data_IF_198368687619
#
_entry.id   IF_198368687619
#
_cell.length_a   1.000
_cell.length_b   1.000
_cell.length_c   1.000
_cell.angle_alpha   90.00
_cell.angle_beta   90.00
_cell.angle_gamma   90.00
#
_symmetry.space_group_name_H-M   'P 1'
#
loop_
_entity.id
_entity.type
_entity.pdbx_description
1 polymer ?
#
# COMPACT_ATOMS: atom_id res chain seq x y z
N UNK A 1 14.55 19.87 -13.26
CA UNK A 1 13.57 19.38 -11.96
C UNK A 1 13.48 18.04 -12.43
N UNK A 2 13.80 17.77 -11.04
CA UNK A 2 13.70 15.89 -10.81
C UNK A 2 12.27 15.60 -10.03
N UNK A 3 11.39 14.33 -11.05
CA UNK A 3 10.64 13.87 -9.44
C UNK A 3 10.61 12.68 -9.10
N UNK A 4 10.18 12.64 -7.79
CA UNK A 4 9.97 11.19 -7.33
C UNK A 4 8.70 10.72 -7.95
N UNK A 5 8.30 9.23 -8.18
CA UNK A 5 7.12 8.61 -7.76
C UNK A 5 6.79 7.64 -6.88
N UNK A 6 5.90 8.17 -6.29
CA UNK A 6 4.95 7.18 -5.30
C UNK A 6 3.93 6.55 -5.95
N UNK A 7 4.36 5.26 -6.12
CA UNK A 7 3.77 4.17 -6.71
C UNK A 7 3.16 2.90 -5.74
N UNK A 8 1.72 3.22 -5.43
CA UNK A 8 0.73 2.03 -4.95
C UNK A 8 -0.04 1.05 -5.87
N UNK A 9 1.16 0.56 -5.57
CA UNK A 9 0.76 -1.15 -6.63
C UNK A 9 -0.64 -1.78 -5.69
N UNK A 10 -1.78 -1.27 -5.82
CA UNK A 10 -2.61 -1.94 -5.16
C UNK A 10 -3.04 -2.90 -5.74
N UNK A 11 -3.84 -3.76 -5.21
CA UNK A 11 -4.60 -5.11 -5.33
C UNK A 11 -5.84 -5.09 -6.78
N UNK A 12 -6.63 -3.68 -6.68
CA UNK A 12 -7.41 -3.35 -7.52
C UNK A 12 -7.29 -2.25 -8.00
N UNK A 13 -6.71 -1.59 -7.61
CA UNK A 13 -6.55 0.59 -8.05
C UNK A 13 -5.01 0.35 -7.52
N UNK A 14 -4.20 0.20 -8.88
CA UNK A 14 -3.07 0.90 -8.61
C UNK A 14 -3.35 2.95 -8.61
N UNK A 15 -2.24 3.64 -7.30
CA UNK A 15 -1.83 4.81 -7.65
C UNK A 15 -0.82 5.80 -7.76
N UNK A 16 -0.64 6.73 -8.25
CA UNK A 16 0.65 7.60 -8.85
C UNK A 16 0.89 8.58 -8.05
N UNK A 17 1.71 8.98 -7.76
CA UNK A 17 1.79 10.27 -7.19
C UNK A 17 3.13 10.59 -7.26
N UNK A 18 3.52 12.22 -8.09
CA UNK A 18 4.70 12.80 -8.69
C UNK A 18 5.08 13.61 -7.78
N UNK A 19 6.01 14.23 -6.58
CA UNK A 19 6.85 15.05 -5.81
C UNK A 19 7.64 15.47 -6.75
N UNK A 20 7.66 16.90 -6.61
CA UNK A 20 9.18 17.50 -7.31
C UNK A 20 9.87 18.19 -6.13
N UNK A 21 11.30 17.82 -7.08
CA UNK A 21 12.24 18.22 -6.12
C UNK A 21 12.60 19.51 -5.43
N UNK A 22 11.64 20.53 -6.50
CA UNK A 22 12.01 21.88 -6.58
C UNK A 22 10.57 22.52 -6.76
N UNK A 23 9.61 22.17 -7.04
CA UNK A 23 8.50 22.83 -6.88
C UNK A 23 7.60 21.98 -5.90
N UNK A 24 6.22 24.00 -5.64
CA UNK A 24 5.29 24.06 -4.43
C UNK A 24 4.50 22.95 -4.45
N UNK A 25 4.44 21.37 -5.89
CA UNK A 25 3.51 21.10 -5.67
C UNK A 25 3.41 19.89 -5.83
N UNK A 26 2.91 18.88 -5.54
CA UNK A 26 2.68 17.69 -5.67
C UNK A 26 1.70 17.25 -6.78
N UNK A 27 2.10 16.26 -7.55
CA UNK A 27 0.67 15.89 -8.93
C UNK A 27 0.19 14.20 -8.57
N UNK A 28 -1.26 14.28 -8.24
CA UNK A 28 -1.88 12.93 -8.72
C UNK A 28 -1.77 12.63 -10.00
N UNK A 29 -1.03 11.41 -10.34
CA UNK A 29 -1.31 11.26 -12.23
C UNK A 29 -2.69 10.96 -12.70
N UNK A 30 -2.83 12.10 -13.74
CA UNK A 30 -4.02 11.81 -14.36
C UNK A 30 -4.55 10.50 -15.24
N UNK A 31 -5.21 9.27 -15.11
CA UNK A 31 -5.54 8.00 -15.81
C UNK A 31 -6.06 8.53 -16.73
N UNK A 32 -5.36 7.95 -17.98
CA UNK A 32 -6.43 7.66 -19.55
C UNK A 32 -8.23 7.21 -19.20
N UNK A 33 -8.43 7.90 -19.27
CA UNK A 33 -10.60 7.62 -19.34
C UNK A 33 -10.52 5.57 -19.67
N UNK A 34 -10.08 5.03 -20.53
CA UNK A 34 -10.32 3.90 -20.69
C UNK A 34 -9.11 3.21 -19.68
N UNK A 35 -8.49 3.51 -18.75
CA UNK A 35 -7.81 2.81 -17.71
C UNK A 35 -8.47 3.00 -16.18
N UNK A 36 -9.27 3.48 -16.55
CA UNK A 36 -9.85 4.54 -14.68
C UNK A 36 -10.35 3.56 -14.51
N UNK A 37 -10.22 3.41 -12.98
CA UNK A 37 -11.67 2.25 -12.05
C UNK A 37 -13.08 3.30 -11.92
N UNK A 38 -14.08 1.92 -12.09
CA UNK A 38 -15.00 2.65 -12.28
C UNK A 38 -15.54 1.91 -10.91
N UNK A 39 -16.22 3.17 -10.57
CA UNK A 39 -17.09 2.88 -8.94
C UNK A 39 -18.45 3.56 -9.22
N UNK A 40 -19.48 2.67 -8.90
CA UNK A 40 -20.90 3.20 -9.16
C UNK A 40 -20.89 4.29 -10.03
N UNK A 41 -20.32 4.13 -11.75
CA UNK A 41 -20.75 4.51 -12.80
C UNK A 41 -19.88 5.81 -12.33
N UNK A 42 -18.77 5.79 -11.69
CA UNK A 42 -18.16 7.20 -11.78
C UNK A 42 -16.51 6.34 -11.89
N UNK A 43 -16.09 7.44 -13.16
CA UNK A 43 -14.82 6.57 -13.14
C UNK A 43 -13.65 7.93 -12.00
N UNK A 44 -12.75 7.04 -11.69
CA UNK A 44 -12.10 7.96 -10.51
C UNK A 44 -10.91 8.38 -11.56
N UNK A 45 -10.63 9.87 -11.35
CA UNK A 45 -9.37 10.26 -12.26
C UNK A 45 -7.95 9.62 -11.66
N UNK A 46 -7.47 9.54 -10.69
CA UNK A 46 -6.64 9.00 -10.38
C UNK A 46 -6.12 7.65 -9.74
N UNK A 47 -7.49 6.83 -10.21
CA UNK A 47 -7.15 5.40 -9.86
C UNK A 47 -6.87 4.55 -11.46
N UNK A 48 -5.58 4.25 -11.04
CA UNK A 48 -5.57 3.36 -12.60
C UNK A 48 -6.11 1.94 -11.84
N UNK A 49 -6.69 0.98 -13.29
CA UNK A 49 -7.45 -0.09 -13.11
C UNK A 49 -6.18 -0.91 -12.62
N UNK A 50 -5.94 -2.21 -11.88
CA UNK A 50 -4.91 -3.16 -11.47
C UNK A 50 -5.48 -4.19 -12.46
N UNK A 51 -5.32 -3.95 -14.21
CA UNK A 51 -5.85 -4.74 -15.10
C UNK A 51 -4.62 -4.89 -16.56
N UNK A 52 -4.07 -5.98 -16.78
CA UNK A 52 -3.18 -5.68 -17.98
C UNK A 52 -4.03 -6.80 -18.88
N UNK A 53 -4.13 -6.31 -20.16
CA UNK A 53 -4.33 -6.72 -21.13
C UNK A 53 -3.89 -8.15 -22.50
N UNK A 54 -3.83 -8.97 -22.52
CA UNK A 54 -3.08 -9.77 -23.34
C UNK A 54 -3.64 -10.35 -24.45
N UNK A 55 -3.38 -10.31 -25.39
CA UNK A 55 -4.13 -10.62 -27.09
C UNK A 55 -2.64 -11.98 -27.19
N UNK A 56 -3.64 -13.21 -27.08
CA UNK A 56 -3.32 -14.32 -27.54
C UNK A 56 -2.51 -14.33 -28.69
N UNK A 57 -3.67 -14.10 -29.76
CA UNK A 57 -2.66 -14.00 -31.46
C UNK A 57 -0.97 -13.20 -31.52
N UNK A 58 -1.05 -12.48 -30.82
CA UNK A 58 -0.01 -11.69 -30.79
C UNK A 58 1.19 -12.17 -29.75
N UNK A 59 0.74 -12.81 -28.84
CA UNK A 59 1.48 -13.20 -27.73
C UNK A 59 2.17 -11.85 -27.00
N UNK A 60 1.12 -10.73 -26.90
CA UNK A 60 1.45 -9.27 -26.20
C UNK A 60 1.04 -9.06 -25.18
N UNK A 61 1.07 -8.26 -24.38
CA UNK A 61 0.62 -7.06 -23.24
C UNK A 61 0.69 -5.89 -23.26
N UNK A 62 -0.86 -5.50 -23.76
CA UNK A 62 -0.83 -3.89 -23.36
C UNK A 62 -2.12 -3.97 -22.24
N UNK A 63 -1.35 -2.02 -21.73
CA UNK A 63 -2.51 -1.60 -20.55
C UNK A 63 -3.65 -1.34 -20.64
N UNK A 64 -4.33 -0.78 -22.42
CA UNK A 64 -5.34 -0.34 -22.53
C UNK A 64 -6.10 -1.85 -23.39
N UNK A 65 -7.00 -1.64 -23.34
CA UNK A 65 -8.15 -2.58 -23.77
C UNK A 65 -8.24 -2.51 -25.48
N UNK A 66 -8.31 -4.25 -25.96
CA UNK A 66 -8.91 -4.27 -27.15
C UNK A 66 -9.70 -5.30 -27.78
N UNK A 67 -10.21 -5.44 -28.56
CA UNK A 67 -11.36 -6.10 -28.92
C UNK A 67 -10.73 -7.86 -28.79
N UNK A 68 -9.56 -7.66 -29.24
CA UNK A 68 -8.48 -9.20 -29.38
C UNK A 68 -8.15 -9.80 -27.96
N UNK A 69 -7.94 -8.58 -26.73
CA UNK A 69 -7.37 -9.14 -25.60
C UNK A 69 -8.25 -9.43 -25.01
N UNK A 70 -7.86 -10.06 -23.95
CA UNK A 70 -8.80 -10.61 -22.39
C UNK A 70 -7.87 -10.30 -21.29
N UNK A 71 -9.20 -9.22 -20.52
CA UNK A 71 -8.28 -8.62 -19.63
C UNK A 71 -7.78 -9.56 -18.30
N UNK A 72 -6.53 -9.37 -17.75
CA UNK A 72 -5.95 -10.06 -16.63
C UNK A 72 -5.79 -9.26 -15.33
N UNK A 73 -6.64 -9.67 -13.93
CA UNK A 73 -6.37 -8.75 -12.82
C UNK A 73 -6.04 -9.72 -11.72
N UNK A 74 -6.13 -9.44 -10.53
CA UNK A 74 -5.96 -10.19 -9.16
C UNK A 74 -4.45 -10.61 -8.93
N UNK A 75 -3.42 -10.53 -10.12
CA UNK A 75 -2.23 -10.87 -10.10
C UNK A 75 -1.59 -10.62 -8.86
N UNK A 76 -1.74 -8.98 -8.12
CA UNK A 76 -0.86 -9.01 -6.78
C UNK A 76 -1.28 -10.27 -5.73
N UNK A 77 -2.18 -10.65 -5.72
CA UNK A 77 -2.83 -11.31 -4.76
C UNK A 77 -1.97 -12.89 -4.27
N UNK A 78 -1.38 -12.71 -5.89
CA UNK A 78 -0.16 -14.22 -6.04
C UNK A 78 1.15 -13.86 -5.55
N UNK A 79 1.51 -12.61 -5.37
CA UNK A 79 2.62 -12.08 -4.96
C UNK A 79 2.38 -11.93 -3.43
N UNK A 80 1.38 -11.50 -2.74
CA UNK A 80 1.06 -11.53 -1.28
C UNK A 80 1.10 -12.70 -1.08
N UNK A 81 0.48 -14.00 -1.60
CA UNK A 81 0.34 -15.31 -1.03
C UNK A 81 1.47 -16.26 -1.49
N UNK A 82 2.72 -15.66 -1.54
CA UNK A 82 4.16 -16.16 -2.15
C UNK A 82 3.90 -17.25 -3.38
N UNK A 83 3.19 -16.90 -3.81
CA UNK A 83 2.77 -17.88 -5.04
C UNK A 83 2.42 -17.57 -6.54
N UNK A 84 3.40 -16.48 -6.51
CA UNK A 84 3.75 -15.27 -8.22
C UNK A 84 3.79 -16.71 -8.92
N UNK A 85 4.07 -17.50 -8.85
CA UNK A 85 4.41 -18.49 -10.28
C UNK A 85 3.27 -19.77 -10.34
N UNK A 86 2.28 -19.59 -9.81
CA UNK A 86 1.01 -20.26 -10.36
C UNK A 86 0.26 -19.62 -11.25
N UNK A 87 -0.12 -20.40 -12.16
CA UNK A 87 -0.59 -19.95 -13.78
C UNK A 87 -2.01 -19.08 -13.26
N UNK A 88 -2.32 -18.60 -13.95
CA UNK A 88 -3.16 -17.42 -13.73
C UNK A 88 -4.12 -17.96 -15.04
N UNK A 89 -3.39 -18.27 -16.14
CA UNK A 89 -4.23 -18.86 -17.65
C UNK A 89 -3.04 -18.71 -18.81
N UNK A 90 -3.39 -19.60 -19.68
CA UNK A 90 -2.15 -19.69 -20.69
C UNK A 90 -1.10 -19.37 -20.80
N UNK A 91 -0.27 -20.03 -19.84
CA UNK A 91 0.96 -19.82 -19.18
C UNK A 91 1.64 -18.60 -18.77
N UNK A 92 0.89 -17.78 -18.33
CA UNK A 92 1.06 -16.68 -17.81
C UNK A 92 0.55 -16.80 -16.32
N UNK A 93 2.15 -16.91 -15.79
CA UNK A 93 1.77 -16.94 -14.16
C UNK A 93 1.24 -15.13 -13.33
N UNK A 94 0.98 -15.23 -12.07
CA UNK A 94 1.11 -13.46 -11.50
C UNK A 94 2.21 -13.18 -11.25
N UNK A 95 3.40 -13.29 -11.36
CA UNK A 95 4.92 -12.95 -11.22
C UNK A 95 4.66 -12.21 -12.92
N UNK A 96 4.51 -12.82 -14.01
CA UNK A 96 4.70 -12.41 -15.24
C UNK A 96 3.45 -11.11 -15.68
N UNK A 97 2.05 -11.79 -15.18
CA UNK A 97 1.23 -10.49 -15.27
C UNK A 97 1.48 -9.29 -14.42
N UNK A 98 2.40 -9.14 -13.37
CA UNK A 98 2.33 -7.98 -12.24
C UNK A 98 3.39 -7.53 -13.46
N UNK A 99 4.56 -8.26 -13.75
CA UNK A 99 5.48 -7.63 -14.46
C UNK A 99 5.17 -6.36 -15.64
N UNK A 100 4.47 -7.55 -16.51
CA UNK A 100 4.00 -6.81 -17.66
C UNK A 100 2.80 -5.53 -17.49
N UNK A 101 2.15 -5.79 -16.18
CA UNK A 101 1.18 -4.00 -15.75
C UNK A 101 2.28 -3.49 -15.11
N UNK A 102 3.59 -3.50 -14.69
CA UNK A 102 3.77 -2.81 -13.66
C UNK A 102 5.07 -1.59 -15.41
N UNK A 103 5.80 -2.61 -16.15
CA UNK A 103 6.50 -2.52 -17.24
C UNK A 103 5.43 -1.10 -18.08
N UNK A 104 4.21 -1.61 -18.29
CA UNK A 104 3.34 -0.62 -19.12
C UNK A 104 3.22 0.14 -18.82
N UNK A 105 3.01 0.78 -17.42
CA UNK A 105 2.68 1.77 -16.23
C UNK A 105 3.91 2.53 -16.40
N UNK A 106 5.05 2.08 -16.14
CA UNK A 106 6.00 2.59 -15.48
C UNK A 106 6.55 3.07 -17.34
N UNK A 107 6.57 2.63 -18.03
CA UNK A 107 6.36 3.32 -19.84
C UNK A 107 5.45 4.10 -19.99
N UNK A 108 4.53 4.50 -19.58
CA UNK A 108 3.18 5.30 -19.88
C UNK A 108 4.17 6.67 -19.02
N UNK A 109 4.33 6.41 -17.63
CA UNK A 109 4.54 7.47 -16.63
C UNK A 109 5.70 8.20 -17.49
N UNK A 110 7.06 7.62 -18.05
CA UNK A 110 7.96 7.58 -18.68
C UNK A 110 8.26 8.39 -19.66
N UNK A 111 6.89 8.08 -20.77
CA UNK A 111 6.56 7.96 -22.10
C UNK A 111 5.63 8.94 -22.21
N UNK A 112 4.48 8.44 -22.33
CA UNK A 112 3.59 9.13 -22.63
C UNK A 112 2.95 9.97 -22.03
N UNK A 113 3.01 10.42 -20.59
CA UNK A 113 3.11 11.23 -19.60
C UNK A 113 3.73 12.64 -20.50
N UNK A 114 4.97 12.64 -20.60
CA UNK A 114 6.08 13.45 -20.87
C UNK A 114 5.72 13.70 -22.37
N UNK A 115 5.38 12.98 -23.30
CA UNK A 115 4.54 13.55 -24.86
C UNK A 115 3.24 14.77 -24.64
N UNK A 116 2.58 14.13 -23.15
CA UNK A 116 0.94 14.73 -23.30
C UNK A 116 1.69 16.16 -22.71
N UNK A 117 2.68 16.06 -21.77
CA UNK A 117 3.43 18.12 -21.16
C UNK A 117 3.40 18.49 -21.67
N UNK A 118 4.18 18.14 -23.04
CA UNK A 118 5.43 18.63 -24.05
C UNK A 118 4.28 19.30 -25.16
N UNK A 119 3.60 18.57 -25.26
CA UNK A 119 2.11 19.06 -25.98
C UNK A 119 1.69 20.10 -25.43
N UNK A 120 1.25 19.90 -24.50
CA UNK A 120 0.44 21.53 -23.46
C UNK A 120 1.58 22.43 -23.32
N UNK A 121 2.78 22.14 -24.21
CA UNK A 121 3.86 23.46 -23.56
C UNK A 121 4.61 23.33 -22.34
N UNK A 122 4.42 22.32 -21.65
CA UNK A 122 5.52 22.25 -20.29
C UNK A 122 6.80 21.65 -20.57
N UNK A 123 7.40 21.39 -19.65
CA UNK A 123 9.12 20.68 -19.81
C UNK A 123 8.59 19.64 -19.79
N UNK A 124 9.45 18.39 -20.60
CA UNK A 124 9.46 17.29 -20.03
C UNK A 124 9.79 17.04 -18.58
N UNK A 125 9.46 16.08 -18.03
CA UNK A 125 9.82 15.28 -16.69
C UNK A 125 10.72 14.35 -16.57
N UNK A 126 11.45 14.83 -15.20
CA UNK A 126 12.82 13.72 -15.25
C UNK A 126 12.09 13.33 -13.64
N UNK A 127 12.56 11.95 -13.98
CA UNK A 127 11.50 11.16 -12.59
C UNK A 127 13.35 10.74 -12.12
N UNK A 128 13.05 10.85 -10.80
CA UNK A 128 15.06 10.74 -10.36
C UNK A 128 14.94 8.90 -9.76
N UNK A 129 13.55 9.22 -9.46
CA UNK A 129 13.25 7.36 -8.90
C UNK A 129 12.03 7.49 -8.13
N UNK A 130 11.32 6.04 -8.56
CA UNK A 130 10.33 5.28 -8.18
C UNK A 130 10.40 5.04 -6.66
N UNK A 131 9.19 4.78 -5.85
CA UNK A 131 9.41 4.74 -4.59
C UNK A 131 8.06 3.03 -5.05
N UNK A 132 8.24 2.21 -4.45
CA UNK A 132 7.09 0.94 -5.04
C UNK A 132 6.94 0.94 -3.59
N UNK A 133 5.55 0.41 -2.86
CA UNK A 133 4.82 -0.19 -1.93
C UNK A 133 4.59 -1.74 -2.53
N UNK A 134 4.96 -2.23 -1.18
CA UNK A 134 5.05 -3.69 -1.05
C UNK A 134 3.76 -4.29 0.64
N UNK A 135 3.13 -4.56 0.61
CA UNK A 135 1.65 -5.14 1.17
C UNK A 135 2.83 -6.20 2.21
N UNK A 136 3.92 -6.12 3.23
CA UNK A 136 4.73 -6.75 4.14
C UNK A 136 4.81 -5.93 5.29
N UNK A 137 4.91 -6.62 6.31
CA UNK A 137 5.28 -5.98 7.72
C UNK A 137 6.76 -5.72 7.83
N UNK A 138 7.67 -6.14 7.05
CA UNK A 138 9.16 -5.61 6.96
C UNK A 138 9.46 -6.19 5.82
N UNK A 139 10.21 -4.98 4.94
CA UNK A 139 11.35 -5.44 4.35
C UNK A 139 12.48 -6.29 4.03
N UNK A 140 12.72 -6.38 5.45
CA UNK A 140 14.15 -7.68 6.37
C UNK A 140 13.88 -8.75 6.12
N UNK A 141 12.33 -9.19 6.95
CA UNK A 141 12.39 -10.36 7.33
C UNK A 141 11.54 -11.36 6.58
N UNK A 142 10.46 -10.04 5.56
CA UNK A 142 9.27 -11.03 4.94
C UNK A 142 9.43 -11.76 3.09
N UNK A 143 9.99 -13.04 3.46
CA UNK A 143 10.15 -13.53 2.56
C UNK A 143 9.50 -13.46 0.68
N UNK A 144 8.31 -12.86 0.86
CA UNK A 144 7.22 -11.92 -0.27
C UNK A 144 8.07 -11.25 -1.12
N UNK A 145 9.02 -10.27 -0.04
CA UNK A 145 9.97 -9.30 -0.78
C UNK A 145 10.65 -9.57 -2.02
N UNK A 146 11.42 -10.75 -1.70
CA UNK A 146 12.28 -11.19 -3.09
C UNK A 146 11.12 -11.43 -4.34
N UNK A 147 9.80 -11.99 -4.07
CA UNK A 147 9.07 -12.25 -5.23
C UNK A 147 8.14 -10.50 -6.34
N UNK A 148 8.40 -9.99 -4.78
CA UNK A 148 7.81 -8.09 -5.56
C UNK A 148 9.33 -8.07 -5.74
N UNK A 149 10.16 -8.04 -5.19
CA UNK A 149 11.58 -7.44 -6.29
C UNK A 149 11.81 -7.70 -6.98
N UNK A 150 11.91 -8.92 -7.70
CA UNK A 150 11.97 -9.77 -8.60
C UNK A 150 11.26 -8.88 -10.09
N UNK A 151 9.63 -8.84 -9.34
CA UNK A 151 8.71 -8.20 -10.33
C UNK A 151 9.02 -6.84 -11.05
N UNK A 152 9.12 -5.85 -9.72
CA UNK A 152 9.60 -4.99 -9.91
C UNK A 152 10.81 -4.83 -10.72
N UNK A 153 11.92 -5.69 -10.47
CA UNK A 153 13.05 -4.96 -11.27
C UNK A 153 12.72 -5.54 -12.67
N UNK A 154 12.33 -6.68 -12.93
CA UNK A 154 12.03 -7.07 -14.56
C UNK A 154 10.87 -6.05 -15.07
N UNK A 155 10.32 -5.49 -14.16
CA UNK A 155 9.36 -4.49 -14.68
C UNK A 155 10.00 -3.28 -15.52
N UNK A 156 11.03 -2.50 -14.82
CA UNK A 156 12.14 -1.75 -15.26
C UNK A 156 12.95 -1.92 -15.99
N UNK A 157 13.38 -3.38 -16.47
CA UNK A 157 14.40 -3.29 -17.71
C UNK A 157 13.28 -3.62 -18.57
N UNK A 158 11.83 -3.59 -18.73
CA UNK A 158 11.45 -4.16 -19.53
C UNK A 158 10.54 -2.85 -19.97
N UNK A 159 10.79 -1.87 -19.34
CA UNK A 159 9.78 -0.56 -19.26
C UNK A 159 10.07 -0.11 -20.73
N UNK A 160 11.24 0.40 -20.96
CA UNK A 160 12.15 0.73 -22.24
C UNK A 160 11.54 0.04 -23.67
N UNK A 161 11.04 -1.37 -23.74
CA UNK A 161 10.40 -1.79 -24.97
C UNK A 161 9.02 -2.10 -24.53
N UNK A 162 8.19 -1.95 -23.46
CA UNK A 162 6.90 -1.86 -23.30
C UNK A 162 6.13 -2.03 -24.76
N UNK A 163 6.37 -1.08 -25.60
CA UNK A 163 5.41 -0.77 -26.77
C UNK A 163 4.74 -2.42 -27.44
N UNK A 164 5.96 -3.47 -27.61
CA UNK A 164 5.99 -4.40 -27.97
C UNK A 164 6.16 -5.59 -26.79
N UNK A 165 5.42 -5.74 -25.68
CA UNK A 165 5.83 -6.45 -24.67
C UNK A 165 5.22 -7.80 -25.03
N UNK A 166 6.08 -8.41 -24.94
CA UNK A 166 5.49 -10.48 -25.38
C UNK A 166 5.80 -10.39 -23.73
N UNK A 167 5.08 -12.01 -23.86
CA UNK A 167 5.44 -13.01 -22.69
C UNK A 167 6.65 -14.07 -22.25
N UNK A 168 7.16 -14.14 -23.63
CA UNK A 168 8.71 -14.95 -23.68
C UNK A 168 9.83 -13.68 -23.04
N UNK A 169 9.50 -11.97 -23.83
CA UNK A 169 10.40 -11.35 -23.05
C UNK A 169 10.59 -11.01 -21.19
N UNK A 170 9.28 -10.98 -21.17
CA UNK A 170 8.85 -11.04 -19.21
C UNK A 170 9.43 -12.57 -18.35
N UNK A 171 9.41 -13.78 -19.48
CA UNK A 171 9.78 -14.96 -18.70
C UNK A 171 11.13 -14.56 -18.57
N UNK A 172 11.94 -14.10 -19.89
CA UNK A 172 13.68 -14.11 -19.86
C UNK A 172 13.88 -12.65 -18.93
N UNK A 173 13.18 -11.91 -18.72
CA UNK A 173 13.34 -10.53 -17.68
C UNK A 173 13.55 -11.49 -16.23
N UNK A 174 11.96 -11.92 -15.65
CA UNK A 174 11.95 -12.78 -14.43
C UNK A 174 12.74 -13.79 -13.97
N UNK A 175 13.62 -14.49 -15.14
CA UNK A 175 14.75 -15.66 -14.85
C UNK A 175 15.83 -15.29 -14.87
N UNK A 176 16.37 -14.22 -15.51
CA UNK A 176 17.49 -13.32 -15.53
C UNK A 176 18.03 -13.15 -13.84
N UNK A 177 17.01 -12.67 -13.28
CA UNK A 177 17.24 -11.61 -11.80
C UNK A 177 16.84 -13.01 -10.25
N UNK A 178 16.38 -13.83 -10.17
CA UNK A 178 16.44 -14.51 -9.93
C UNK A 178 17.25 -14.88 -8.48
N UNK A 179 18.31 -14.60 -8.66
CA UNK A 179 19.43 -14.69 -7.52
C UNK A 179 19.97 -13.34 -6.76
N UNK A 180 19.69 -11.99 -6.73
CA UNK A 180 20.61 -10.91 -6.33
C UNK A 180 19.53 -10.12 -5.68
N UNK A 181 19.71 -9.79 -4.39
CA UNK A 181 18.91 -8.93 -3.90
C UNK A 181 19.33 -7.26 -3.77
N UNK A 182 20.45 -6.93 -4.87
CA UNK A 182 21.52 -5.54 -4.59
C UNK A 182 20.62 -4.85 -4.79
N UNK A 183 20.32 -3.96 -4.12
CA UNK A 183 19.67 -2.38 -4.71
C UNK A 183 20.71 -1.57 -4.62
N UNK A 184 21.48 -1.46 -5.82
CA UNK A 184 22.69 -0.28 -5.43
C UNK A 184 21.93 1.40 -5.68
N UNK A 185 23.00 2.07 -4.95
CA UNK A 185 22.42 3.35 -4.92
C UNK A 185 21.70 4.15 -6.46
N UNK A 186 22.06 3.63 -7.67
CA UNK A 186 22.15 3.42 -8.86
C UNK A 186 20.73 2.80 -9.42
N UNK A 187 19.75 2.42 -8.50
CA UNK A 187 18.65 1.38 -8.79
C UNK A 187 17.35 2.77 -9.17
N UNK A 188 16.86 2.80 -10.09
CA UNK A 188 15.80 3.71 -10.11
C UNK A 188 14.98 3.51 -9.67
N UNK A 189 14.08 2.68 -9.06
CA UNK A 189 13.39 2.14 -7.16
C UNK A 189 13.74 1.82 -6.52
N UNK A 190 13.08 1.86 -5.49
CA UNK A 190 13.25 1.19 -3.90
C UNK A 190 11.63 0.94 -3.50
N UNK A 191 11.87 -0.46 -3.13
CA UNK A 191 10.72 -1.06 -1.99
C UNK A 191 10.17 -0.37 -0.83
N UNK A 192 9.12 -0.25 -0.37
CA UNK A 192 8.71 0.18 0.68
C UNK A 192 7.76 -0.28 1.32
N UNK A 193 7.56 -0.52 2.45
CA UNK A 193 6.21 -1.04 2.98
C UNK A 193 5.36 -0.13 3.16
N UNK A 194 4.01 -0.66 2.68
CA UNK A 194 2.94 -0.13 2.43
C UNK A 194 2.46 0.97 3.59
N UNK A 195 2.82 0.69 4.83
CA UNK A 195 3.00 0.79 6.43
C UNK A 195 3.71 2.00 6.31
N UNK A 196 4.44 2.46 5.84
CA UNK A 196 5.45 3.39 5.78
C UNK A 196 5.09 4.46 5.09
N UNK A 197 4.43 3.97 3.85
CA UNK A 197 3.80 4.92 2.52
C UNK A 197 2.73 5.55 3.68
N UNK A 198 1.69 4.84 3.84
CA UNK A 198 0.61 5.79 4.64
C UNK A 198 0.94 6.45 6.12
N UNK A 199 2.02 6.41 6.39
CA UNK A 199 2.20 7.18 7.93
C UNK A 199 3.15 8.37 7.36
N UNK A 200 3.78 8.56 6.35
CA UNK A 200 4.76 8.94 5.95
C UNK A 200 3.68 10.77 5.19
N UNK A 201 2.52 9.89 4.49
CA UNK A 201 1.43 10.88 3.79
C UNK A 201 0.43 10.98 5.35
N UNK A 202 0.37 10.67 6.56
CA UNK A 202 -0.44 11.07 7.43
C UNK A 202 0.37 12.44 8.18
N UNK A 203 1.77 11.99 8.23
CA UNK A 203 2.33 12.95 8.57
C UNK A 203 2.53 14.87 8.29
N UNK A 204 2.28 14.68 7.20
CA UNK A 204 2.02 15.43 6.57
C UNK A 204 0.65 16.00 6.35
N UNK A 205 -0.37 15.76 6.92
CA UNK A 205 -1.72 15.94 7.33
C UNK A 205 -1.73 17.09 8.11
N UNK A 206 -2.72 18.30 8.25
CA UNK A 206 -2.90 18.62 9.45
C UNK A 206 -3.76 17.96 9.99
N UNK A 207 -4.13 16.75 10.36
CA UNK A 207 -4.67 15.88 11.16
C UNK A 207 -3.67 15.11 12.00
N UNK A 208 -2.61 15.10 11.77
CA UNK A 208 -1.52 14.56 12.34
C UNK A 208 -1.22 15.00 14.09
N UNK A 209 -1.09 13.93 14.82
CA UNK A 209 -1.11 13.80 16.00
C UNK A 209 -0.02 13.31 16.54
N UNK A 210 0.66 13.83 17.79
CA UNK A 210 1.30 13.14 18.47
C UNK A 210 1.17 11.63 19.30
N UNK A 211 2.10 10.92 19.42
CA UNK A 211 1.50 9.78 20.35
C UNK A 211 1.47 8.21 20.10
N UNK A 212 1.16 7.54 20.55
CA UNK A 212 0.57 6.14 20.39
C UNK A 212 -0.83 6.35 18.97
N UNK A 213 -0.66 5.20 18.63
CA UNK A 213 -1.48 5.53 17.00
C UNK A 213 -2.31 3.76 16.83
N UNK A 214 -3.26 3.45 16.54
CA UNK A 214 -3.77 2.20 15.64
C UNK A 214 -4.06 2.82 14.06
N UNK A 215 -3.24 2.20 13.00
CA UNK A 215 -3.72 2.10 11.92
C UNK A 215 -3.96 1.04 11.25
N UNK A 216 -5.15 0.88 10.55
CA UNK A 216 -5.83 0.18 9.78
C UNK A 216 -5.95 0.74 8.41
N UNK A 217 -5.59 -0.21 7.52
CA UNK A 217 -5.44 -0.02 6.08
C UNK A 217 -6.47 -1.54 5.59
N UNK A 218 -7.71 -0.99 4.85
CA UNK A 218 -8.19 -1.80 4.41
C UNK A 218 -8.10 -2.09 3.07
N UNK A 219 -7.14 -2.79 2.13
CA UNK A 219 -7.52 -2.56 0.81
C UNK A 219 -8.19 -3.52 -0.09
N UNK A 220 -8.23 -4.08 -1.18
CA UNK A 220 -8.72 -4.85 -1.79
C UNK A 220 -8.81 -6.09 -1.16
N UNK A 221 -7.46 -6.34 -1.44
CA UNK A 221 -6.91 -8.27 -1.15
C UNK A 221 -6.86 -8.12 0.90
N UNK A 222 -6.23 -7.08 0.98
CA UNK A 222 -5.03 -7.10 2.23
C UNK A 222 -6.32 -5.91 3.55
N UNK A 223 -5.94 -6.80 4.79
CA UNK A 223 -6.52 -5.89 6.02
C UNK A 223 -5.00 -5.37 6.79
N UNK A 224 -4.60 -4.28 6.60
CA UNK A 224 -2.98 -4.28 7.34
C UNK A 224 -3.37 -3.57 8.65
N UNK A 225 -2.85 -3.97 9.97
CA UNK A 225 -2.85 -3.48 11.02
C UNK A 225 -1.39 -2.72 11.72
N UNK A 226 -1.22 -1.51 12.07
CA UNK A 226 -0.14 -1.50 12.74
C UNK A 226 -0.61 -0.79 14.10
N UNK A 227 0.56 -0.91 14.96
CA UNK A 227 0.51 -0.18 16.21
C UNK A 227 1.71 0.91 16.21
N UNK A 228 1.82 2.52 16.20
CA UNK A 228 3.08 3.26 16.16
C UNK A 228 2.65 3.92 16.79
N UNK A 229 3.96 5.00 17.51
CA UNK A 229 4.18 6.22 17.98
C UNK A 229 4.49 7.29 17.17
N UNK A 230 4.26 8.11 16.95
CA UNK A 230 4.38 9.46 16.54
C UNK A 230 4.53 10.22 17.56
N UNK A 231 6.32 10.67 16.95
CA UNK A 231 6.95 11.37 18.21
C UNK A 231 6.77 12.34 18.21
N UNK A 232 6.96 13.70 19.04
CA UNK A 232 7.36 15.07 19.55
C UNK A 232 8.59 15.44 18.65
N UNK A 233 8.56 16.42 17.43
CA UNK A 233 9.94 16.50 16.82
C UNK A 233 10.49 15.60 16.16
N UNK A 234 11.70 15.89 16.22
CA UNK A 234 13.20 14.87 14.95
C UNK A 234 13.30 13.67 15.65
N UNK A 235 12.54 12.81 16.37
CA UNK A 235 12.38 11.67 17.04
C UNK A 235 11.95 10.56 15.75
N UNK A 236 12.87 9.84 15.40
CA UNK A 236 12.25 8.71 14.73
C UNK A 236 11.03 8.06 15.32
N UNK A 237 9.89 7.61 14.23
CA UNK A 237 8.86 7.15 14.15
C UNK A 237 9.37 5.36 14.86
N UNK A 238 8.02 5.38 15.75
CA UNK A 238 8.25 3.51 16.39
C UNK A 238 7.16 2.85 15.81
N UNK A 239 7.17 1.49 15.18
CA UNK A 239 6.52 1.05 15.06
C UNK A 239 6.61 -0.16 16.12
N UNK A 240 5.24 -0.39 17.19
CA UNK A 240 5.32 -1.23 17.75
C UNK A 240 5.22 -2.47 17.28
N UNK A 241 4.12 -2.78 16.86
CA UNK A 241 4.05 -3.99 15.85
C UNK A 241 2.87 -3.98 14.79
N UNK A 242 3.10 -4.75 14.01
CA UNK A 242 2.04 -4.59 12.34
C UNK A 242 1.89 -6.20 11.56
N UNK A 243 0.77 -6.39 11.30
CA UNK A 243 0.47 -7.46 10.56
C UNK A 243 -0.42 -7.25 9.58
N UNK A 244 -0.05 -7.95 8.24
CA UNK A 244 -0.78 -7.98 6.86
C UNK A 244 -1.73 -9.56 7.38
N UNK A 245 -2.95 -9.46 6.48
CA UNK A 245 -3.92 -10.47 6.56
C UNK A 245 -4.46 -10.59 5.05
N UNK A 246 -4.87 -11.38 4.75
CA UNK A 246 -5.88 -11.25 3.49
C UNK A 246 -7.35 -11.22 3.55
N UNK A 247 -7.82 -10.38 3.93
CA UNK A 247 -8.75 -10.13 4.79
C UNK A 247 -9.85 -8.51 4.29
N UNK A 248 -9.09 -8.36 3.09
CA UNK A 248 -9.36 -7.20 2.46
C UNK A 248 -11.01 -7.03 1.85
N UNK A 249 -11.51 -6.04 0.95
CA UNK A 249 -12.93 -6.27 1.05
C UNK A 249 -13.28 -7.41 -0.58
N UNK A 250 -12.25 -7.46 -1.03
CA UNK A 250 -12.51 -8.44 -2.31
C UNK A 250 -12.25 -9.55 -1.49
N UNK A 251 -10.93 -9.97 -0.66
CA UNK A 251 -11.61 -11.26 0.37
C UNK A 251 -12.51 -11.48 0.91
N UNK A 252 -13.23 -10.59 0.98
CA UNK A 252 -14.55 -10.82 2.06
C UNK A 252 -15.69 -11.38 0.73
N UNK A 253 -15.67 -10.56 -0.46
CA UNK A 253 -16.96 -10.77 -1.15
C UNK A 253 -16.26 -12.29 -1.53
N UNK A 254 -15.14 -13.21 -2.20
CA UNK A 254 -14.88 -14.30 -2.43
C UNK A 254 -15.52 -15.11 -0.98
N UNK A 255 -15.27 -14.77 -0.04
CA UNK A 255 -15.52 -15.62 1.34
C UNK A 255 -17.13 -15.92 1.28
N UNK A 256 -17.60 -14.82 1.13
CA UNK A 256 -19.39 -15.27 1.00
C UNK A 256 -19.59 -15.44 -0.28
N UNK A 257 -18.79 -15.61 -1.55
CA UNK A 257 -19.39 -15.74 -2.81
C UNK A 257 -19.09 -17.72 -2.86
N UNK A 258 -17.86 -18.10 -1.79
CA UNK A 258 -17.55 -19.83 -1.31
C UNK A 258 -18.18 -19.69 -0.05
N UNK A 259 -19.60 -19.01 0.32
CA UNK A 259 -20.31 -19.72 1.47
C UNK A 259 -19.95 -19.44 2.90
N UNK A 260 -18.77 -18.17 2.73
CA UNK A 260 -18.03 -18.12 4.66
C UNK A 260 -19.57 -17.26 4.94
N UNK A 261 -19.88 -17.56 6.24
CA UNK A 261 -20.69 -16.64 6.95
C UNK A 261 -19.73 -15.37 6.91
N UNK A 262 -20.56 -14.00 7.18
CA UNK A 262 -19.80 -13.02 7.28
C UNK A 262 -19.74 -12.77 8.51
N UNK A 263 -20.06 -13.36 10.45
CA UNK A 263 -20.53 -13.32 10.89
C UNK A 263 -18.68 -13.83 11.10
N UNK A 264 -17.85 -14.92 10.58
CA UNK A 264 -16.51 -15.94 10.49
C UNK A 264 -15.86 -14.75 9.76
N UNK A 265 -15.75 -14.31 8.62
CA UNK A 265 -14.71 -13.43 8.58
C UNK A 265 -14.95 -12.19 9.27
N UNK A 266 -15.67 -11.67 10.11
CA UNK A 266 -15.64 -10.17 10.86
C UNK A 266 -15.35 -11.01 12.38
N UNK A 267 -14.90 -11.93 12.56
CA UNK A 267 -13.82 -12.95 13.43
C UNK A 267 -12.86 -12.49 13.13
N UNK A 268 -12.44 -13.17 11.94
CA UNK A 268 -11.40 -13.64 10.85
C UNK A 268 -10.43 -12.22 11.43
N UNK A 269 -11.27 -10.97 11.02
CA UNK A 269 -10.71 -9.37 11.27
C UNK A 269 -10.39 -9.17 12.38
N UNK A 270 -11.62 -9.49 13.65
CA UNK A 270 -10.89 -8.92 14.94
C UNK A 270 -9.79 -9.78 15.45
N UNK A 271 -9.51 -11.31 15.38
CA UNK A 271 -8.86 -12.37 15.87
C UNK A 271 -7.05 -11.18 15.23
N UNK A 272 -7.23 -10.82 14.09
CA UNK A 272 -5.90 -10.37 13.26
C UNK A 272 -5.75 -9.26 14.18
N UNK A 273 -6.76 -7.89 14.80
CA UNK A 273 -6.14 -6.73 14.92
C UNK A 273 -6.25 -7.24 16.50
N UNK A 274 -6.75 -8.12 17.13
CA UNK A 274 -7.16 -8.18 18.43
C UNK A 274 -5.21 -9.27 18.82
N UNK A 275 -4.50 -9.72 17.67
CA UNK A 275 -3.22 -10.47 17.39
C UNK A 275 -2.32 -9.10 17.81
N UNK A 276 -2.51 -8.20 16.66
CA UNK A 276 -1.30 -7.48 16.63
C UNK A 276 -1.30 -6.24 18.10
N UNK A 277 -2.91 -5.77 18.45
CA UNK A 277 -2.95 -5.33 19.90
C UNK A 277 -1.90 -5.71 20.88
N UNK A 278 -2.42 -7.15 21.20
CA UNK A 278 -2.16 -7.74 22.21
C UNK A 278 -0.40 -8.12 21.87
N UNK A 279 0.14 -8.13 21.13
CA UNK A 279 1.63 -8.00 20.86
C UNK A 279 2.28 -6.93 21.77
N UNK A 280 1.37 -5.79 21.22
CA UNK A 280 2.05 -4.50 21.44
C UNK A 280 1.88 -3.90 23.03
N UNK A 281 0.47 -4.48 23.65
CA UNK A 281 0.93 -4.72 24.84
C UNK A 281 1.67 -5.29 25.93
N UNK A 282 1.89 -6.41 25.07
CA UNK A 282 3.19 -7.44 25.84
C UNK A 282 4.57 -6.88 25.91
N UNK A 283 4.74 -5.64 24.43
CA UNK A 283 6.13 -4.87 24.14
C UNK A 283 6.46 -3.98 24.76
N UNK A 284 4.87 -3.24 24.90
CA UNK A 284 4.96 -1.77 24.95
C UNK A 284 3.87 -1.17 26.31
N UNK A 285 3.28 -2.10 26.98
CA UNK A 285 2.39 -2.21 28.25
C UNK A 285 1.31 -0.84 28.13
N UNK A 286 1.99 0.15 28.38
CA UNK A 286 1.01 1.24 29.34
C UNK A 286 0.72 2.37 27.64
N UNK A 287 1.44 2.34 27.15
CA UNK A 287 0.85 3.45 25.60
C UNK A 287 -0.03 3.57 25.09
N UNK A 288 -0.95 1.83 25.54
CA UNK A 288 -2.08 1.81 24.64
C UNK A 288 -3.34 1.26 25.50
N UNK A 289 -2.87 1.74 26.78
CA UNK A 289 -4.31 1.36 27.69
C UNK A 289 -5.20 2.61 27.62
N UNK A 290 -7.04 2.10 28.13
CA UNK A 290 -7.51 3.25 27.81
C UNK A 290 -7.50 4.10 28.88
N UNK A 291 -7.29 5.56 29.13
CA UNK A 291 -7.89 6.05 30.22
C UNK A 291 -6.59 6.78 31.44
N UNK A 292 -5.24 6.08 30.82
CA UNK A 292 -3.50 6.43 31.30
C UNK A 292 -3.15 7.87 30.64
N UNK A 293 -3.30 8.81 31.17
CA UNK A 293 -2.75 10.45 30.36
C UNK A 293 -3.86 11.22 29.85
N UNK A 294 -5.23 10.84 30.00
CA UNK A 294 -6.24 11.88 28.97
C UNK A 294 -6.11 12.08 27.38
N UNK A 295 -4.79 11.29 26.63
CA UNK A 295 -4.66 11.30 25.47
C UNK A 295 -5.87 10.71 24.76
N UNK A 296 -6.92 11.26 23.99
CA UNK A 296 -7.20 9.96 22.54
C UNK A 296 -6.35 9.39 21.50
N UNK A 297 -6.50 8.10 21.91
CA UNK A 297 -5.18 7.28 20.39
C UNK A 297 -6.29 7.77 19.50
N UNK A 298 -5.67 8.33 18.27
CA UNK A 298 -6.17 8.23 17.01
C UNK A 298 -6.06 6.98 16.34
N UNK A 299 -7.22 6.40 15.77
CA UNK A 299 -6.88 5.26 15.03
C UNK A 299 -7.22 5.56 13.00
N UNK A 300 -5.72 5.63 12.63
CA UNK A 300 -5.98 6.31 11.05
C UNK A 300 -6.84 5.02 10.64
N UNK A 301 -7.82 5.07 9.55
CA UNK A 301 -8.12 4.06 9.20
C UNK A 301 -8.68 4.34 7.60
N UNK A 302 -7.82 3.78 6.75
CA UNK A 302 -7.43 3.86 5.43
C UNK A 302 -7.83 3.02 4.83
N UNK A 303 -7.17 3.00 2.88
CA UNK A 303 -7.84 1.99 1.90
C UNK A 303 -9.10 2.23 1.56
N UNK A 304 -9.10 1.70 0.21
CA UNK A 304 -10.44 1.92 -0.44
C UNK A 304 -11.54 0.54 0.11
N UNK A 305 -11.33 -0.43 0.76
CA UNK A 305 -12.25 -1.60 0.95
C UNK A 305 -12.93 -0.94 2.52
N UNK A 306 -12.27 0.10 3.18
CA UNK A 306 -12.38 0.43 4.47
C UNK A 306 -14.45 0.85 4.37
N UNK A 307 -14.89 1.24 3.16
CA UNK A 307 -16.50 1.61 3.27
C UNK A 307 -17.43 0.05 3.06
N UNK A 308 -16.50 -0.58 3.16
CA UNK A 308 -17.27 -2.18 3.03
C UNK A 308 -18.49 -1.86 4.53
N UNK A 309 -19.98 -2.52 4.75
CA UNK A 309 -20.77 -2.58 5.96
C UNK A 309 -19.72 -3.31 6.70
N UNK A 310 -19.30 -4.23 6.58
CA UNK A 310 -18.73 -5.52 7.45
C UNK A 310 -16.96 -4.72 8.03
N UNK A 311 -16.26 -3.93 7.41
CA UNK A 311 -15.08 -3.17 7.89
C UNK A 311 -15.30 -1.92 8.58
N UNK A 312 -16.05 -1.38 7.83
CA UNK A 312 -16.93 -0.25 8.66
C UNK A 312 -17.61 -0.40 10.34
N UNK A 313 -18.26 -1.12 10.39
CA UNK A 313 -19.11 -1.77 11.81
C UNK A 313 -17.86 -2.26 12.50
N UNK A 314 -17.10 -3.53 11.99
CA UNK A 314 -15.64 -3.87 12.68
C UNK A 314 -14.80 -2.83 13.32
N UNK A 315 -14.71 -1.71 12.65
CA UNK A 315 -13.33 -0.57 13.09
C UNK A 315 -14.22 0.37 13.93
N UNK A 316 -15.56 0.77 13.45
CA UNK A 316 -16.48 1.78 14.60
C UNK A 316 -16.36 1.32 15.24
N UNK A 317 -17.10 -0.35 15.96
CA UNK A 317 -16.26 -1.28 17.56
C UNK A 317 -15.43 -0.86 18.19
N UNK A 318 -14.06 -1.19 17.46
CA UNK A 318 -12.88 -0.99 18.18
C UNK A 318 -12.79 0.51 18.51
N UNK A 319 -13.42 1.63 17.71
CA UNK A 319 -12.92 3.18 17.85
C UNK A 319 -13.94 3.38 19.16
N UNK A 320 -15.26 2.77 19.62
CA UNK A 320 -15.89 3.07 20.75
C UNK A 320 -14.89 2.21 21.61
N UNK A 321 -14.32 1.09 21.61
CA UNK A 321 -13.40 0.47 22.58
C UNK A 321 -13.09 0.74 22.95
N UNK A 322 -11.67 1.50 22.65
CA UNK A 322 -10.73 2.15 22.74
C UNK A 322 -10.90 3.50 22.69
N UNK A 323 -11.90 4.36 22.85
CA UNK A 323 -12.14 5.81 22.59
C UNK A 323 -10.83 6.19 21.96
N UNK A 324 -10.45 5.66 20.61
CA UNK A 324 -9.76 5.93 19.38
C UNK A 324 -10.56 6.62 18.39
N UNK A 325 -10.49 7.85 18.24
CA UNK A 325 -11.45 8.93 17.29
C UNK A 325 -11.25 7.90 15.84
N UNK A 326 -11.89 7.74 14.72
CA UNK A 326 -11.06 6.86 13.54
C UNK A 326 -10.98 8.34 13.11
N UNK A 327 -9.94 8.25 12.10
CA UNK A 327 -9.65 9.46 11.36
C UNK A 327 -9.30 8.67 9.95
N UNK A 328 -9.83 9.41 8.90
CA UNK A 328 -9.73 9.21 7.28
C UNK A 328 -8.77 10.48 6.75
N UNK A 329 -7.07 10.51 7.00
CA UNK A 329 -6.57 11.53 6.77
C UNK A 329 -6.49 11.85 5.26
N UNK A 330 -7.02 12.74 4.64
CA UNK A 330 -6.94 12.98 3.36
C UNK A 330 -5.92 13.72 2.77
N UNK A 331 -5.15 13.57 1.76
CA UNK A 331 -4.12 14.68 0.83
C UNK A 331 -4.37 15.89 1.45
N UNK A 332 -4.03 16.53 1.83
CA UNK A 332 -3.88 18.05 1.97
C UNK A 332 -4.08 18.82 0.38
N UNK A 333 -4.48 19.97 0.83
CA UNK A 333 -4.40 20.96 -0.20
C UNK A 333 -3.41 21.49 -1.24
N UNK A 334 -2.37 20.96 -0.82
CA UNK A 334 -1.08 20.73 -2.04
C UNK A 334 -0.96 19.59 -3.29
N UNK A 335 -1.80 18.76 -3.24
CA UNK A 335 -2.18 18.19 -4.27
C UNK A 335 -3.34 19.16 -4.71
N UNK A 336 -3.04 18.99 -6.51
CA UNK A 336 -3.74 20.38 -7.67
C UNK A 336 -5.08 20.00 -6.99
N UNK A 337 -5.60 21.18 -6.84
CA UNK A 337 -7.27 21.72 -6.46
C UNK A 337 -8.18 21.03 -6.81
N UNK A 338 -8.36 19.78 -7.64
CA UNK A 338 -9.44 19.48 -8.00
C UNK A 338 -10.03 17.83 -7.71
N UNK A 339 -9.34 17.30 -6.56
CA UNK A 339 -9.39 15.80 -5.97
C UNK A 339 -10.50 16.22 -5.09
N UNK A 340 -11.78 16.05 -6.11
CA UNK A 340 -12.93 15.44 -5.32
C UNK A 340 -13.26 14.24 -4.75
N UNK A 341 -12.85 13.38 -4.85
CA UNK A 341 -13.29 11.81 -3.98
C UNK A 341 -11.71 11.17 -3.66
N UNK A 342 -10.97 11.23 -4.35
CA UNK A 342 -9.54 10.40 -4.26
C UNK A 342 -8.62 10.72 -3.34
N UNK A 343 -8.56 11.51 -2.65
CA UNK A 343 -7.65 11.91 -1.54
C UNK A 343 -7.39 10.98 -0.37
N UNK A 344 -8.38 10.90 0.24
CA UNK A 344 -8.26 9.79 1.14
C UNK A 344 -7.41 8.41 0.44
N UNK A 345 -7.75 7.99 -0.63
CA UNK A 345 -6.66 6.88 -1.68
C UNK A 345 -5.44 7.17 -1.92
N UNK A 346 -5.40 8.51 -1.96
CA UNK A 346 -4.06 8.64 -2.50
C UNK A 346 -2.81 9.08 -1.55
N UNK A 347 -2.77 8.57 0.41
CA UNK A 347 -2.26 8.94 0.75
C UNK A 347 -0.84 8.07 0.46
N UNK A 348 -1.20 6.92 0.73
CA UNK A 348 -0.11 5.71 0.51
C UNK A 348 0.97 6.02 -0.62
N UNK A 349 0.37 6.54 -1.88
CA UNK A 349 0.99 6.90 -3.06
C UNK A 349 2.30 8.13 -2.62
N UNK A 350 1.03 9.33 -2.27
CA UNK A 350 1.49 10.45 -1.75
C UNK A 350 2.59 10.70 -0.63
N UNK A 351 2.77 9.86 0.79
CA UNK A 351 3.63 9.68 1.66
C UNK A 351 4.92 8.83 0.83
N UNK A 352 4.67 7.71 -0.15
CA UNK A 352 6.15 7.16 -0.80
C UNK A 352 6.71 8.40 -1.94
N UNK A 353 5.61 9.05 -2.00
CA UNK A 353 6.86 9.60 -3.12
C UNK A 353 7.55 11.09 -2.56
N UNK A 354 7.26 10.93 -1.04
CA UNK A 354 8.32 12.31 -0.22
C UNK A 354 9.46 11.70 -0.37
N UNK A 355 10.84 12.35 -0.02
CA UNK A 355 11.87 12.13 0.28
C UNK A 355 12.55 11.37 1.19
N UNK A 356 12.77 10.43 1.04
CA UNK A 356 13.79 9.73 2.35
C UNK A 356 15.03 10.37 2.60
N UNK A 357 15.37 11.55 2.70
CA UNK A 357 16.59 12.16 3.34
C UNK A 357 15.63 13.58 4.13
N UNK A 358 14.46 13.86 3.70
CA UNK A 358 13.93 14.85 4.98
C UNK A 358 13.28 14.18 6.32
N UNK A 359 13.44 12.90 6.37
CA UNK A 359 13.23 12.52 7.60
C UNK A 359 11.70 11.94 7.60
N UNK A 360 10.58 12.38 6.89
CA UNK A 360 9.07 12.20 6.71
C UNK A 360 9.56 10.78 6.62
N UNK A 361 9.79 9.69 6.18
CA UNK A 361 9.30 8.62 5.44
C UNK A 361 10.03 8.41 6.57
N UNK A 362 9.37 7.68 7.79
CA UNK A 362 9.40 7.11 9.08
C UNK A 362 10.62 6.00 8.80
N UNK A 363 11.98 6.37 9.46
CA UNK A 363 12.88 5.27 10.10
C UNK A 363 12.22 4.41 11.08
N UNK A 364 11.26 3.20 10.17
CA UNK A 364 10.71 2.37 11.04
C UNK A 364 11.80 1.46 11.96
N UNK A 365 11.74 1.34 13.37
CA UNK A 365 12.72 0.40 13.93
C UNK A 365 11.72 -0.35 14.15
N UNK A 366 12.38 -1.68 13.97
CA UNK A 366 11.86 -2.79 14.43
C UNK A 366 11.38 -2.63 16.32
N UNK A 367 11.00 -3.42 16.82
CA UNK A 367 10.56 -3.11 18.48
C UNK A 367 11.32 -3.59 18.75
N UNK A 368 12.45 -2.27 19.78
CA UNK A 368 13.76 -3.10 20.58
C UNK A 368 13.47 -4.25 21.05
N UNK A 369 14.15 -5.39 21.09
CA UNK A 369 13.77 -6.65 21.72
C UNK A 369 14.16 -6.73 23.29
N UNK A 370 14.90 -5.59 23.53
CA UNK A 370 14.89 -5.71 25.26
C UNK A 370 13.39 -5.38 25.39
N UNK A 371 13.04 -6.74 26.35
CA UNK A 371 11.73 -6.47 26.99
C UNK A 371 12.59 -5.78 28.72
N UNK A 372 12.28 -4.90 29.29
CA UNK A 372 12.98 -4.63 30.51
C UNK A 372 11.59 -5.19 31.52
N UNK A 373 12.33 -6.75 31.78
CA UNK A 373 11.84 -7.78 32.47
C UNK A 373 11.59 -6.64 34.36
N UNK A 374 10.08 -5.91 34.23
CA UNK A 374 9.94 -5.07 35.64
C UNK A 374 9.17 -6.27 36.59
N UNK A 375 10.57 -6.54 36.95
CA UNK A 375 10.26 -7.42 38.25
C UNK A 375 9.73 -6.89 39.42
N UNK A 376 8.45 -7.13 39.59
CA UNK A 376 7.87 -6.67 40.34
C UNK A 376 7.01 -5.32 40.28
N UNK A 377 5.90 -5.57 40.06
CA UNK A 377 4.24 -5.15 40.71
C UNK A 377 2.98 -6.34 40.39
N UNK A 378 2.63 -6.88 41.14
CA UNK A 378 1.48 -7.91 41.04
C UNK A 378 0.15 -6.81 41.10
N UNK A 379 0.05 -5.71 41.21
CA UNK A 379 -1.15 -5.01 41.54
C UNK A 379 -1.85 -4.88 40.47
N UNK A 380 -1.27 -5.48 39.21
CA UNK A 380 -2.42 -5.10 37.53
C UNK A 380 -3.13 -6.46 37.39
N UNK A 381 -2.76 -7.02 37.91
CA UNK A 381 -3.61 -8.12 37.59
C UNK A 381 -5.01 -7.99 37.69
N UNK A 382 -5.39 -7.02 38.63
CA UNK A 382 -6.58 -6.89 39.26
C UNK A 382 -7.73 -6.01 38.21
N UNK A 383 -6.69 -5.08 36.98
CA UNK A 383 -7.61 -4.34 36.24
C UNK A 383 -7.41 -4.92 34.53
N UNK A 384 -7.12 -6.06 34.12
CA UNK A 384 -6.76 -6.80 33.47
C UNK A 384 -8.41 -6.78 32.41
N UNK A 385 -8.69 -5.75 31.34
CA UNK A 385 -10.07 -5.95 30.90
C UNK A 385 -10.02 -7.22 30.15
N UNK A 386 -9.88 -8.32 30.57
CA UNK A 386 -9.74 -9.85 29.57
C UNK A 386 -10.37 -10.00 28.59
N UNK A 387 -9.76 -10.32 27.29
CA UNK A 387 -9.92 -10.58 25.89
C UNK A 387 -12.04 -10.80 25.79
N UNK A 388 -12.46 -10.97 26.85
CA UNK A 388 -13.85 -11.48 26.73
C UNK A 388 -14.51 -10.25 26.83
N UNK A 389 -14.18 -9.31 26.67
CA UNK A 389 -15.29 -7.63 27.19
C UNK A 389 -14.82 -6.85 25.96
N UNK A 390 -14.24 -7.35 24.71
CA UNK A 390 -14.22 -6.83 23.85
C UNK A 390 -14.79 -7.47 22.35
#
# INVERSE_FOLDING_TARGET
MGYRVGLDFGTSATKVVLCSDTADADYALDVPVGLRVDEDGRRQQHLWQTCVWYEDAAACFRLAPSAAARSITGFKTGLIQADGHRMLFAGISHNAAAAAYLALLIAYIVGADAERIERMGGAPRHYSRFHVGVPVPSLEEDPRVAGFHQVVKAAFALAPTAAELRLDDIRDALSRDAGLLETSADTPYQLFEELAGVVAGYMLTPERAVGPHILVDVGAATLDVATLHIPDGEHPLEVYESGVQILGAQALQAALAAGVPEPTFRSACQEHTKSVLSKTFRTKHFTFLPGEGGSTKPMIYVGGGRMTALHQATYEGYSKAFLAPMRSPGVSRWLERDLDTDQERLLLAWGLAQDPASGIIPYIRPPSTVIPVLRGRRDWEGNYVGAESC
#
